data_IF_005866574249
#
_entry.id   IF_005866574249
#
_cell.length_a   1.000
_cell.length_b   1.000
_cell.length_c   1.000
_cell.angle_alpha   90.00
_cell.angle_beta   90.00
_cell.angle_gamma   90.00
#
_symmetry.space_group_name_H-M   'P 1'
#
loop_
_entity.id
_entity.type
_entity.pdbx_description
1 polymer ?
#
# COMPACT_ATOMS: atom_id res chain seq x y z
N UNK A 1 8.58 -7.26 -12.84
CA UNK A 1 8.00 -6.91 -11.50
C UNK A 1 7.24 -7.80 -11.80
N UNK A 2 7.00 -8.93 -10.49
CA UNK A 2 6.11 -10.43 -10.36
C UNK A 2 4.83 -9.89 -9.37
N UNK A 3 4.21 -10.34 -9.96
CA UNK A 3 2.28 -10.42 -9.19
C UNK A 3 2.31 -9.92 -7.89
N UNK A 4 2.62 -10.40 -7.25
CA UNK A 4 3.15 -9.86 -5.88
C UNK A 4 3.11 -8.21 -5.97
N UNK A 5 4.10 -8.30 -6.43
CA UNK A 5 4.79 -6.65 -6.22
C UNK A 5 4.21 -5.85 -7.14
N UNK A 6 3.42 -6.25 -7.88
CA UNK A 6 2.10 -5.36 -8.82
C UNK A 6 1.11 -5.18 -7.51
N UNK A 7 0.54 -5.81 -7.21
CA UNK A 7 -0.16 -6.22 -5.60
C UNK A 7 -0.27 -5.36 -4.73
N UNK A 8 1.44 -5.02 -4.30
CA UNK A 8 1.49 -4.65 -3.00
C UNK A 8 1.73 -2.80 -3.50
N UNK A 9 2.14 -2.85 -4.51
CA UNK A 9 1.96 -1.66 -5.57
C UNK A 9 0.31 -0.75 -5.40
N UNK A 10 -0.47 -1.57 -5.91
CA UNK A 10 -1.83 -1.41 -5.75
C UNK A 10 -2.56 -1.13 -4.78
N UNK A 11 -2.00 -1.76 -3.83
CA UNK A 11 -2.78 -2.53 -2.41
C UNK A 11 -2.65 -1.14 -1.55
N UNK A 12 -1.20 -0.13 -1.43
CA UNK A 12 -0.43 0.25 -1.16
C UNK A 12 -0.58 2.07 -1.54
N UNK A 13 -1.33 1.88 -2.34
CA UNK A 13 -1.80 3.44 -3.14
C UNK A 13 -3.58 3.42 -2.27
N UNK A 14 -4.28 2.04 -2.74
CA UNK A 14 -5.57 2.48 -1.83
C UNK A 14 -5.63 2.69 -0.40
N UNK A 15 -4.90 1.95 0.21
CA UNK A 15 -5.03 2.21 1.73
C UNK A 15 -4.08 3.22 2.06
N UNK A 16 -3.48 3.60 1.05
CA UNK A 16 -2.60 5.36 1.76
C UNK A 16 -3.85 6.67 0.96
N UNK A 17 -3.93 6.52 0.28
CA UNK A 17 -5.51 7.02 -0.31
C UNK A 17 -6.49 7.16 0.49
N UNK A 18 -7.06 5.98 1.30
CA UNK A 18 -8.00 5.40 2.12
C UNK A 18 -7.39 6.49 3.67
N UNK A 19 -6.42 5.92 4.00
CA UNK A 19 -5.89 6.80 5.09
C UNK A 19 -5.82 8.15 4.93
N UNK A 20 -5.73 8.78 3.82
CA UNK A 20 -5.24 10.38 3.57
C UNK A 20 -6.73 10.91 3.95
N UNK A 21 -7.63 10.00 3.20
CA UNK A 21 -8.60 10.83 3.29
C UNK A 21 -9.82 10.59 4.81
N UNK A 22 -9.17 9.88 5.76
CA UNK A 22 -9.77 9.93 6.66
C UNK A 22 -9.51 11.12 7.34
N UNK A 23 -10.72 11.37 8.60
CA UNK A 23 -10.55 12.59 9.43
C UNK A 23 -9.43 12.62 10.32
N UNK A 24 -8.91 13.56 10.83
CA UNK A 24 -7.91 13.86 11.81
C UNK A 24 -8.44 13.66 12.95
N UNK A 25 -8.19 12.44 14.07
CA UNK A 25 -8.37 11.79 15.05
C UNK A 25 -8.36 13.14 16.35
N UNK A 26 -8.89 13.17 17.04
CA UNK A 26 -8.07 14.16 18.52
C UNK A 26 -7.41 13.31 19.02
N UNK A 27 -6.58 14.58 19.66
CA UNK A 27 -5.45 14.18 20.32
C UNK A 27 -5.82 13.17 21.78
N UNK A 28 -7.21 13.27 21.91
CA UNK A 28 -7.38 12.28 23.39
C UNK A 28 -8.01 11.07 23.05
N UNK A 29 -8.32 10.39 21.49
CA UNK A 29 -8.20 9.18 21.26
C UNK A 29 -7.47 8.28 21.50
N UNK A 30 -7.55 7.15 21.58
CA UNK A 30 -6.70 6.28 21.90
C UNK A 30 -5.58 5.51 20.72
N UNK A 31 -6.61 5.59 19.35
CA UNK A 31 -6.07 5.46 18.01
C UNK A 31 -5.28 6.86 17.67
N UNK A 32 -4.96 7.97 18.19
CA UNK A 32 -4.52 9.38 17.88
C UNK A 32 -2.91 9.17 17.03
N UNK A 33 -2.45 8.02 18.00
CA UNK A 33 -0.78 7.93 17.97
C UNK A 33 -0.65 6.93 16.58
N UNK A 34 -1.49 5.65 16.47
CA UNK A 34 -1.72 4.72 15.28
C UNK A 34 -1.61 5.63 14.16
N UNK A 35 -2.82 6.76 14.07
CA UNK A 35 -3.29 7.14 13.15
C UNK A 35 -2.08 8.43 12.45
N UNK A 36 -1.61 8.83 13.23
CA UNK A 36 -0.07 10.06 12.69
C UNK A 36 0.40 9.35 12.62
N UNK A 37 1.28 8.04 13.50
CA UNK A 37 2.38 6.82 13.15
C UNK A 37 2.01 6.96 11.24
N UNK A 38 0.90 6.27 11.19
CA UNK A 38 0.74 5.59 10.11
C UNK A 38 0.52 6.73 8.85
N UNK A 39 0.25 8.31 9.08
CA UNK A 39 0.21 9.26 8.60
C UNK A 39 1.74 9.63 7.93
N UNK A 40 2.44 9.64 9.27
CA UNK A 40 4.08 10.13 8.53
C UNK A 40 4.87 8.61 8.19
N UNK A 41 4.91 7.38 8.18
CA UNK A 41 5.56 6.52 7.85
C UNK A 41 4.77 5.33 6.76
N UNK A 42 3.50 5.49 6.78
CA UNK A 42 2.79 5.30 5.66
C UNK A 42 1.89 3.61 6.44
N UNK A 43 0.95 2.99 5.54
CA UNK A 43 0.13 2.39 6.63
C UNK A 43 0.60 1.06 7.35
N UNK A 44 0.12 1.08 8.27
CA UNK A 44 0.91 -0.79 8.98
C UNK A 44 0.64 -2.09 8.47
N UNK A 45 1.93 -2.30 8.37
CA UNK A 45 1.66 -3.90 7.84
C UNK A 45 1.30 -5.11 8.89
N UNK A 46 0.04 -5.62 8.74
CA UNK A 46 -0.69 -6.70 9.24
C UNK A 46 -0.65 -8.07 8.64
N UNK A 47 -0.50 -9.49 9.34
CA UNK A 47 -0.73 -10.42 8.57
C UNK A 47 -1.96 -10.43 7.69
N UNK A 48 -2.66 -9.76 7.30
CA UNK A 48 -3.78 -9.73 6.70
C UNK A 48 -3.56 -8.66 5.53
N UNK A 49 -2.40 -7.65 6.06
CA UNK A 49 -2.26 -6.89 4.91
C UNK A 49 -2.61 -6.95 3.25
N UNK A 50 -2.17 -8.01 3.21
CA UNK A 50 -2.24 -8.54 1.60
C UNK A 50 -3.24 -9.37 1.17
N UNK A 51 -4.18 -9.84 2.19
CA UNK A 51 -5.54 -11.00 2.37
C UNK A 51 -5.56 -11.32 3.31
N UNK A 52 -6.83 -11.79 3.56
CA UNK A 52 -7.39 -12.43 4.92
C UNK A 52 -6.75 -14.17 5.11
N UNK A 53 -6.70 -14.87 4.03
CA UNK A 53 -6.27 -16.32 3.42
C UNK A 53 -4.84 -16.42 3.39
N UNK A 54 -3.80 -15.88 3.28
CA UNK A 54 -2.91 -16.06 2.51
C UNK A 54 -1.73 -17.44 3.70
N UNK A 55 -1.93 -17.99 3.24
CA UNK A 55 -0.51 -19.29 3.84
C UNK A 55 0.31 -18.66 4.11
N UNK A 56 1.13 -19.36 5.48
CA UNK A 56 2.24 -18.35 5.73
C UNK A 56 3.69 -18.47 4.44
N UNK A 57 3.55 -19.42 4.06
CA UNK A 57 4.65 -19.23 2.79
C UNK A 57 4.18 -18.22 1.71
N UNK A 58 2.68 -17.74 1.30
CA UNK A 58 2.42 -16.88 0.93
C UNK A 58 2.40 -15.49 1.24
N UNK A 59 2.60 -15.54 2.25
CA UNK A 59 2.63 -13.86 3.36
C UNK A 59 4.49 -13.83 3.54
N UNK A 60 5.39 -14.46 3.77
CA UNK A 60 6.88 -14.79 3.20
C UNK A 60 7.18 -14.11 1.86
N UNK A 61 6.57 -14.75 0.85
CA UNK A 61 6.62 -14.23 -0.26
C UNK A 61 5.80 -12.75 -0.42
N UNK A 62 4.96 -12.26 -0.22
CA UNK A 62 4.87 -10.81 -0.18
C UNK A 62 5.42 -9.87 0.74
N UNK A 63 6.35 -10.20 1.90
CA UNK A 63 7.26 -9.54 2.65
C UNK A 63 8.19 -9.61 1.90
N UNK A 64 8.93 -10.42 1.15
CA UNK A 64 9.90 -10.29 0.35
C UNK A 64 9.84 -9.91 -0.99
N UNK A 65 8.62 -9.72 -1.69
CA UNK A 65 8.18 -8.43 -2.65
C UNK A 65 8.35 -7.22 -2.27
N UNK A 66 7.73 -7.07 -1.33
CA UNK A 66 7.85 -5.39 -0.68
C UNK A 66 9.03 -5.06 -0.14
N UNK A 67 9.92 -5.86 0.20
CA UNK A 67 11.52 -5.83 0.09
C UNK A 67 12.28 -5.76 -0.76
N UNK A 68 12.42 -6.14 -1.55
CA UNK A 68 12.81 -6.13 -3.21
C UNK A 68 12.22 -4.66 -3.81
N UNK A 69 10.83 -4.52 -3.45
CA UNK A 69 10.47 -2.94 -4.03
C UNK A 69 11.17 -1.70 -2.99
N UNK A 70 11.11 -1.71 -1.69
CA UNK A 70 11.97 -0.96 -1.03
C UNK A 70 13.63 -0.71 -1.48
N UNK A 71 14.07 -1.66 -1.72
CA UNK A 71 15.71 -1.96 -2.41
C UNK A 71 15.45 -1.22 -3.89
N UNK A 72 14.48 -1.27 -4.49
CA UNK A 72 14.20 -0.52 -5.74
C UNK A 72 13.98 0.73 -5.91
N UNK A 73 13.79 1.23 -4.66
CA UNK A 73 13.08 2.59 -4.62
C UNK A 73 11.83 2.99 -4.67
N UNK A 74 10.82 2.04 -4.79
CA UNK A 74 9.04 2.25 -4.76
C UNK A 74 8.45 2.33 -3.75
N UNK A 75 9.13 1.64 -2.60
CA UNK A 75 8.48 2.01 -1.18
C UNK A 75 9.25 2.28 0.14
N UNK A 76 9.29 3.14 0.70
CA UNK A 76 9.52 3.19 1.67
C UNK A 76 9.51 2.33 2.84
N UNK A 77 10.13 1.45 3.88
CA UNK A 77 10.58 0.69 4.79
C UNK A 77 10.70 1.07 5.86
N UNK A 78 9.01 1.53 6.84
CA UNK A 78 10.15 2.18 8.36
C UNK A 78 10.00 0.85 9.08
N UNK A 79 10.54 0.63 9.89
CA UNK A 79 11.26 -0.59 10.74
C UNK A 79 11.24 -0.11 12.12
N UNK A 80 10.28 -0.73 12.77
CA UNK A 80 10.18 -0.45 14.55
C UNK A 80 11.30 -0.98 15.40
N UNK A 81 11.50 -0.36 16.30
CA UNK A 81 12.85 -1.30 17.11
C UNK A 81 12.78 -2.80 17.02
N UNK A 82 13.58 -3.59 16.95
CA UNK A 82 13.81 -5.09 16.20
C UNK A 82 13.69 -5.52 14.98
N UNK A 83 13.78 -4.69 13.68
CA UNK A 83 14.57 -4.39 12.60
C UNK A 83 13.59 -4.92 11.55
N UNK A 84 12.49 -5.27 12.42
CA UNK A 84 11.14 -5.86 11.56
C UNK A 84 10.44 -4.90 11.17
N UNK A 85 10.08 -4.99 9.51
CA UNK A 85 8.93 -3.79 8.73
C UNK A 85 7.69 -3.84 9.26
N UNK A 86 7.56 -2.70 9.68
CA UNK A 86 5.98 -1.96 10.76
C UNK A 86 5.12 -1.22 9.84
N UNK A 87 5.39 -0.41 9.16
CA UNK A 87 5.17 0.37 8.09
C UNK A 87 5.45 0.13 6.60
N UNK A 88 4.78 0.22 5.65
CA UNK A 88 5.18 0.70 4.09
C UNK A 88 4.66 2.14 3.78
N UNK A 89 5.59 2.69 3.23
CA UNK A 89 4.62 4.18 2.14
C UNK A 89 5.32 3.73 0.88
N UNK A 90 4.61 4.45 0.14
CA UNK A 90 4.70 4.33 -1.23
C UNK A 90 5.70 5.97 -1.51
N UNK A 91 7.19 5.85 -2.26
CA UNK A 91 7.63 6.81 -2.87
C UNK A 91 7.05 7.57 -3.99
N UNK A 92 7.37 8.75 -4.27
CA UNK A 92 6.76 9.59 -5.75
C UNK A 92 6.77 8.74 -6.33
N UNK A 93 7.87 7.87 -7.38
CA UNK A 93 8.03 7.04 -8.21
C UNK A 93 7.04 5.51 -8.09
N UNK A 94 7.05 4.82 -6.81
CA UNK A 94 6.07 4.18 -6.36
C UNK A 94 4.93 4.92 -6.82
N UNK A 95 4.21 5.63 -6.43
CA UNK A 95 2.75 5.99 -6.48
C UNK A 95 2.29 6.32 -8.11
N UNK A 96 3.26 6.59 -8.80
CA UNK A 96 3.35 6.60 -10.27
C UNK A 96 3.13 5.52 -10.72
N UNK A 97 3.89 4.73 -10.38
CA UNK A 97 3.85 3.59 -10.87
C UNK A 97 2.61 2.14 -10.80
N UNK A 98 2.23 2.73 -9.70
CA UNK A 98 0.92 1.78 -8.76
C UNK A 98 -0.47 2.68 -9.39
N UNK A 99 -0.64 3.56 -9.77
CA UNK A 99 -1.63 4.75 -10.68
C UNK A 99 -1.61 3.98 -11.80
N UNK A 100 -0.49 4.05 -12.33
CA UNK A 100 -0.31 3.60 -14.06
C UNK A 100 -1.09 1.91 -13.62
N UNK A 101 -0.49 0.92 -12.95
CA UNK A 101 -0.78 -0.30 -13.03
C UNK A 101 -2.03 -0.59 -12.29
N UNK A 102 -2.73 0.68 -11.52
CA UNK A 102 -4.65 0.80 -11.29
C UNK A 102 -5.21 0.81 -12.64
N UNK A 103 -4.71 2.08 -13.50
CA UNK A 103 -5.64 2.20 -14.67
C UNK A 103 -4.90 1.10 -16.17
N UNK A 104 -4.45 0.32 -15.50
CA UNK A 104 -4.25 -0.96 -16.65
C UNK A 104 -5.21 -1.91 -16.10
N UNK A 105 -5.74 -2.10 -15.00
CA UNK A 105 -6.67 -3.13 -14.30
C UNK A 105 -7.94 -3.05 -14.60
N UNK A 106 -8.59 -1.25 -14.25
CA UNK A 106 -9.64 -0.80 -14.57
C UNK A 106 -9.57 -0.44 -16.14
N UNK A 107 -9.19 -0.61 -17.05
CA UNK A 107 -10.36 -0.32 -18.50
C UNK A 107 -11.48 0.61 -18.36
N UNK A 108 -11.97 1.91 -17.84
CA UNK A 108 -12.94 2.47 -18.60
C UNK A 108 -13.62 1.96 -19.78
N UNK A 109 -15.04 1.58 -19.84
CA UNK A 109 -15.36 1.14 -20.39
C UNK A 109 -15.14 2.54 -21.44
N UNK A 110 -15.38 2.06 -22.71
CA UNK A 110 -15.39 3.19 -23.69
C UNK A 110 -16.65 3.25 -24.12
N UNK A 111 -17.51 4.30 -23.40
CA UNK A 111 -18.59 4.68 -23.38
C UNK A 111 -18.37 5.23 -24.88
N UNK A 112 -18.81 4.63 -26.34
CA UNK A 112 -19.07 4.69 -27.75
C UNK A 112 -20.31 5.55 -27.28
N UNK A 113 -20.35 6.56 -27.70
CA UNK A 113 -21.09 7.79 -27.68
C UNK A 113 -21.61 7.61 -29.09
N UNK A 114 -22.44 6.37 -29.53
CA UNK A 114 -23.11 6.94 -30.83
C UNK A 114 -24.03 8.08 -30.28
N UNK A 115 -23.42 8.79 -31.31
CA UNK A 115 -24.94 9.86 -32.25
C UNK A 115 -25.61 9.41 -32.67
N UNK A 116 -26.66 8.61 -32.66
CA UNK A 116 -27.86 8.85 -33.67
C UNK A 116 -29.18 9.53 -33.41
#
# INVERSE_FOLDING_TARGET
MTPEQKRILVEMLCRTEALEAEPRLPLWASDYLEQTTELEHGPRVRPDFWGSNLTATEQRRFLRAAEQLADAGFLDAYRARGGRVTHLRLTDTGRDLAESLRALRDPKPLLWSDDQ
#
